data_IF_954005663561
#
_entry.id   IF_954005663561
#
_cell.length_a   1.000
_cell.length_b   1.000
_cell.length_c   1.000
_cell.angle_alpha   90.00
_cell.angle_beta   90.00
_cell.angle_gamma   90.00
#
_symmetry.space_group_name_H-M   'P 1'
#
loop_
_entity.id
_entity.type
_entity.pdbx_description
1 polymer ?
#
# COMPACT_ATOMS: atom_id res chain seq x y z
N UNK A 1 14.47 0.29 3.93
CA UNK A 1 13.02 0.15 3.71
C UNK A 1 12.47 0.67 2.65
N UNK A 2 11.92 -0.52 1.85
CA UNK A 2 10.81 -0.08 0.68
C UNK A 2 9.17 0.17 1.34
N UNK A 3 9.20 1.39 1.80
CA UNK A 3 7.48 1.15 2.09
C UNK A 3 6.51 1.04 0.84
N UNK A 4 5.79 -0.05 0.67
CA UNK A 4 4.68 0.08 -0.39
C UNK A 4 3.46 0.41 0.20
N UNK A 5 3.32 0.54 1.58
CA UNK A 5 1.78 1.12 1.63
C UNK A 5 1.48 2.84 1.01
N UNK A 6 2.47 3.66 1.91
CA UNK A 6 1.97 5.21 1.93
C UNK A 6 3.12 5.51 0.95
N UNK A 7 2.97 6.66 0.84
CA UNK A 7 3.87 7.92 1.28
C UNK A 7 3.44 9.12 1.98
N UNK A 8 4.59 10.28 2.47
CA UNK A 8 4.40 11.09 2.71
C UNK A 8 3.05 12.07 2.22
N UNK A 9 2.56 12.93 2.85
CA UNK A 9 1.42 14.06 2.22
C UNK A 9 2.56 15.35 1.85
N UNK A 10 3.55 15.11 1.95
CA UNK A 10 4.49 16.64 1.84
C UNK A 10 5.15 15.77 0.18
N UNK A 11 4.92 14.46 -0.23
CA UNK A 11 5.55 13.87 -1.42
C UNK A 11 4.89 15.46 -2.90
N UNK A 12 5.93 15.19 -3.58
CA UNK A 12 5.33 16.14 -4.79
C UNK A 12 4.68 15.52 -5.51
N UNK A 13 4.55 13.70 -5.93
CA UNK A 13 3.36 13.61 -6.37
C UNK A 13 1.56 13.94 -5.24
N UNK A 14 1.60 13.56 -4.30
CA UNK A 14 0.42 14.11 -3.40
C UNK A 14 0.27 16.00 -3.69
N UNK A 15 1.15 16.64 -3.10
CA UNK A 15 1.44 18.30 -3.76
C UNK A 15 0.92 18.17 -4.74
N UNK A 16 1.04 17.62 -6.20
CA UNK A 16 0.05 17.70 -7.34
C UNK A 16 -0.97 17.15 -7.27
N UNK A 17 -1.27 16.16 -6.66
CA UNK A 17 -2.85 15.72 -6.96
C UNK A 17 -3.70 16.94 -6.40
N UNK A 18 -3.13 17.55 -5.06
CA UNK A 18 -3.50 18.60 -4.25
C UNK A 18 -4.17 19.80 -4.49
N UNK A 19 -3.00 20.52 -6.16
CA UNK A 19 -3.15 21.25 -6.97
C UNK A 19 -3.79 21.13 -7.83
N UNK A 20 -3.64 19.75 -8.58
CA UNK A 20 -4.35 19.76 -9.83
C UNK A 20 -5.65 18.62 -9.92
N UNK A 21 -5.77 17.55 -9.23
CA UNK A 21 -6.98 16.91 -8.61
C UNK A 21 -6.82 15.79 -9.91
N UNK A 22 -8.10 15.60 -10.50
CA UNK A 22 -8.11 14.54 -11.29
C UNK A 22 -6.76 15.05 -12.75
N UNK A 23 -6.44 16.53 -12.93
CA UNK A 23 -5.80 16.61 -14.09
C UNK A 23 -4.30 16.60 -13.88
N UNK A 24 -3.81 15.89 -12.69
CA UNK A 24 -2.63 15.66 -12.23
C UNK A 24 -2.02 14.12 -12.90
N UNK A 25 -0.71 14.30 -13.43
CA UNK A 25 -0.07 12.98 -14.28
C UNK A 25 -0.36 11.88 -12.85
N UNK A 26 -0.16 12.08 -11.66
CA UNK A 26 -0.35 11.42 -10.63
C UNK A 26 -1.75 10.60 -9.96
N UNK A 27 -3.06 11.41 -10.56
CA UNK A 27 -3.99 11.06 -10.27
C UNK A 27 -4.68 9.56 -10.33
N UNK A 28 -5.46 9.17 -9.39
CA UNK A 28 -5.52 7.52 -9.02
C UNK A 28 -4.54 7.11 -8.53
N UNK A 29 -3.07 7.54 -8.09
CA UNK A 29 -1.98 7.12 -7.97
C UNK A 29 -2.44 6.72 -6.47
N UNK A 30 -2.88 7.75 -5.22
CA UNK A 30 -3.52 7.71 -3.82
C UNK A 30 -5.08 7.27 -3.82
N UNK A 31 -4.97 6.35 -2.77
CA UNK A 31 -6.36 5.42 -2.60
C UNK A 31 -7.20 6.16 -2.37
N UNK A 32 -8.62 6.22 -2.54
CA UNK A 32 -9.84 7.33 -1.73
C UNK A 32 -10.50 5.80 -1.35
N UNK A 33 -11.70 6.57 -0.49
CA UNK A 33 -12.44 5.72 -0.16
C UNK A 33 -13.71 4.82 -1.38
N UNK A 34 -13.72 6.02 -2.73
CA UNK A 34 -14.51 5.88 -3.56
C UNK A 34 -13.59 4.65 -4.39
N UNK A 35 -12.49 4.31 -4.59
CA UNK A 35 -11.90 3.36 -5.14
C UNK A 35 -12.46 2.07 -4.56
N UNK A 36 -12.82 2.06 -3.14
CA UNK A 36 -12.72 0.57 -2.52
C UNK A 36 -14.40 0.34 -2.68
N UNK A 37 -15.00 1.54 -2.01
CA UNK A 37 -16.46 1.92 -2.25
C UNK A 37 -17.46 2.83 -3.06
N UNK A 38 -17.34 2.09 -4.20
CA UNK A 38 -18.02 3.08 -5.22
C UNK A 38 -19.66 3.31 -5.08
N UNK A 39 -20.14 2.60 -4.36
CA UNK A 39 -21.39 2.89 -4.17
C UNK A 39 -21.81 3.08 -2.78
N UNK A 40 -20.45 4.01 -2.05
CA UNK A 40 -21.12 3.55 -0.92
C UNK A 40 -20.66 2.40 0.36
N UNK A 41 -20.19 2.62 1.63
CA UNK A 41 -19.94 1.64 2.30
C UNK A 41 -21.17 1.81 3.83
N UNK A 42 -21.32 0.56 4.00
CA UNK A 42 -21.89 0.14 5.19
C UNK A 42 -21.09 0.38 6.23
N UNK A 43 -21.53 0.64 7.22
CA UNK A 43 -21.38 0.85 9.26
C UNK A 43 -20.33 -0.76 9.08
N UNK A 44 -20.82 -1.57 8.99
CA UNK A 44 -20.27 -3.08 8.88
C UNK A 44 -19.09 -3.18 7.96
N UNK A 45 -19.19 -2.77 6.85
CA UNK A 45 -17.62 -2.61 6.14
C UNK A 45 -16.93 -1.78 7.15
N UNK A 46 -17.02 -0.53 6.92
CA UNK A 46 -15.96 0.43 7.95
C UNK A 46 -15.22 -0.18 9.23
N UNK A 47 -16.47 -0.69 10.01
CA UNK A 47 -16.04 -1.27 10.99
C UNK A 47 -15.26 -2.69 11.30
N UNK A 48 -15.14 -3.24 10.07
CA UNK A 48 -14.68 -4.55 9.69
C UNK A 48 -13.47 -4.47 9.52
N UNK A 49 -12.74 -3.20 9.05
CA UNK A 49 -11.61 -2.82 8.46
C UNK A 49 -10.47 -2.91 9.72
N UNK A 50 -9.52 -3.50 9.66
CA UNK A 50 -8.17 -4.02 10.52
C UNK A 50 -7.41 -2.34 10.23
N UNK A 51 -7.19 -1.70 11.03
CA UNK A 51 -5.78 -0.50 11.71
C UNK A 51 -5.46 -0.64 12.97
N UNK A 52 -4.00 -0.53 12.85
CA UNK A 52 -3.52 -0.45 14.05
C UNK A 52 -3.75 1.04 15.27
N UNK A 53 -4.63 2.07 14.85
CA UNK A 53 -4.86 3.24 15.18
C UNK A 53 -6.07 3.14 15.62
N UNK A 54 -6.81 4.18 16.71
CA UNK A 54 -8.25 4.20 16.28
C UNK A 54 -8.59 5.18 15.54
N UNK A 55 -10.05 4.62 15.18
CA UNK A 55 -11.16 5.36 14.11
C UNK A 55 -10.93 5.22 12.99
N UNK A 56 -11.63 5.65 11.88
CA UNK A 56 -11.65 5.40 10.59
C UNK A 56 -10.17 5.69 9.77
N UNK A 57 -9.89 4.62 8.97
CA UNK A 57 -8.45 5.21 8.26
C UNK A 57 -8.84 6.08 7.17
N UNK A 58 -9.76 7.20 7.10
CA UNK A 58 -9.91 8.39 6.38
C UNK A 58 -9.40 9.83 6.56
N UNK A 59 -8.89 10.50 5.85
CA UNK A 59 -8.34 11.71 5.73
C UNK A 59 -9.49 12.79 4.96
N UNK A 60 -10.09 13.81 5.24
CA UNK A 60 -10.65 14.44 4.10
C UNK A 60 -9.96 15.29 3.78
N UNK A 61 -9.11 15.54 2.36
CA UNK A 61 -8.47 15.92 1.56
C UNK A 61 -8.95 17.06 0.56
N UNK A 62 -8.63 17.90 0.19
CA UNK A 62 -9.25 19.25 -1.05
C UNK A 62 -8.52 18.53 -2.29
N UNK A 63 -8.96 17.31 -3.58
CA UNK A 63 -7.59 16.93 -4.33
C UNK A 63 -8.55 18.08 -5.59
N UNK A 64 -7.59 19.08 -5.84
CA UNK A 64 -8.22 20.37 -6.65
C UNK A 64 -9.04 21.06 -6.44
N UNK A 65 -10.36 20.55 -6.81
CA UNK A 65 -11.35 21.62 -6.58
C UNK A 65 -12.36 20.40 -5.79
N UNK A 66 -12.18 19.06 -5.64
CA UNK A 66 -13.25 17.59 -5.10
C UNK A 66 -12.81 17.71 -3.74
N UNK A 67 -13.19 17.40 -2.59
CA UNK A 67 -13.20 17.07 -1.33
C UNK A 67 -13.32 15.50 -1.43
N UNK A 68 -12.37 14.57 -0.87
CA UNK A 68 -12.24 12.75 -1.42
C UNK A 68 -12.21 12.80 0.24
N UNK A 69 -12.40 11.42 0.76
CA UNK A 69 -12.05 10.69 1.60
C UNK A 69 -10.37 10.06 1.57
N UNK A 70 -9.63 10.61 1.64
CA UNK A 70 -8.36 9.79 1.29
C UNK A 70 -7.75 8.59 2.23
N UNK A 71 -7.52 7.27 1.76
CA UNK A 71 -7.38 6.16 2.87
C UNK A 71 -5.99 6.54 3.72
N UNK A 72 -5.65 6.65 5.04
CA UNK A 72 -4.66 7.45 5.77
C UNK A 72 -4.61 5.76 6.81
N UNK A 73 -4.02 4.75 6.25
CA UNK A 73 -4.09 3.74 7.34
C UNK A 73 -3.37 3.82 8.75
N UNK A 74 -2.30 4.85 8.39
CA UNK A 74 -1.56 5.01 10.22
C UNK A 74 -1.97 6.76 10.51
N UNK A 75 -1.57 7.88 9.76
CA UNK A 75 -1.93 9.28 10.45
C UNK A 75 -2.19 9.37 9.44
N UNK A 76 -3.06 10.97 9.57
CA UNK A 76 -3.19 11.90 8.10
C UNK A 76 -2.06 12.32 7.07
N UNK A 77 -0.64 12.34 7.89
CA UNK A 77 0.42 12.47 6.63
C UNK A 77 1.41 11.06 6.05
N UNK A 78 0.51 10.09 6.34
CA UNK A 78 0.89 9.15 5.13
C UNK A 78 -0.27 8.64 4.53
N UNK A 79 -0.27 9.04 3.47
CA UNK A 79 -0.81 8.63 2.46
C UNK A 79 -1.45 7.58 1.77
N UNK A 80 -2.30 6.61 1.72
CA UNK A 80 -2.15 5.22 0.76
C UNK A 80 -1.87 5.19 -0.15
N UNK A 81 -1.23 4.16 -1.35
CA UNK A 81 -0.95 4.39 -2.44
C UNK A 81 -2.52 3.54 -3.18
N UNK A 82 -3.02 3.63 -4.03
CA UNK A 82 -3.80 2.89 -4.85
C UNK A 82 -2.99 1.80 -5.69
N UNK A 83 -2.72 0.76 -5.21
CA UNK A 83 -1.84 -0.08 -5.55
C UNK A 83 -2.39 -1.17 -6.65
N UNK A 84 -4.28 -0.40 -6.90
CA UNK A 84 -4.95 -1.21 -7.90
C UNK A 84 -4.87 -0.48 -9.46
N UNK A 85 -4.26 1.09 -9.31
CA UNK A 85 -3.68 2.00 -10.46
C UNK A 85 -2.46 1.16 -10.70
N UNK A 86 -2.34 1.40 -12.02
CA UNK A 86 -0.89 1.19 -13.02
C UNK A 86 -0.18 2.56 -12.33
N UNK A 87 -0.33 3.43 -12.13
CA UNK A 87 0.43 4.87 -12.17
C UNK A 87 1.03 4.63 -10.71
N UNK A 88 0.43 4.34 -9.19
CA UNK A 88 0.62 3.59 -8.18
C UNK A 88 2.14 2.47 -8.08
N UNK A 89 1.85 1.77 -8.98
CA UNK A 89 2.67 0.43 -9.49
C UNK A 89 3.67 1.14 -9.72
N UNK A 90 3.92 1.67 -11.04
CA UNK A 90 4.67 2.47 -11.61
C UNK A 90 5.59 3.32 -10.94
N UNK A 91 5.00 3.89 -9.82
CA UNK A 91 6.08 4.38 -8.99
C UNK A 91 6.55 3.38 -8.00
N UNK A 92 6.13 2.67 -7.61
CA UNK A 92 7.08 1.44 -6.66
C UNK A 92 7.94 0.65 -7.57
N UNK A 93 7.61 0.65 -9.12
CA UNK A 93 8.54 -0.25 -9.70
C UNK A 93 9.80 1.03 -10.32
N UNK A 94 9.89 2.20 -9.77
CA UNK A 94 10.55 3.86 -10.39
C UNK A 94 11.30 3.60 -8.86
N UNK A 95 11.00 3.17 -7.67
CA UNK A 95 11.82 3.38 -6.87
C UNK A 95 12.51 2.29 -6.60
N UNK A 96 11.83 1.32 -6.65
CA UNK A 96 12.90 -0.39 -6.60
C UNK A 96 13.78 -0.23 -8.15
N UNK A 97 13.52 -0.23 -8.91
CA UNK A 97 14.48 0.28 -9.58
C UNK A 97 15.57 1.19 -9.64
N UNK A 98 15.50 2.16 -8.90
CA UNK A 98 16.25 3.56 -8.32
C UNK A 98 17.19 2.65 -7.09
N UNK A 99 17.10 2.11 -6.29
CA UNK A 99 17.35 1.53 -5.57
C UNK A 99 18.39 0.22 -5.82
N UNK A 100 17.77 -0.40 -6.61
CA UNK A 100 18.67 -1.51 -7.27
C UNK A 100 20.16 -0.98 -8.30
N UNK A 101 19.71 -0.02 -8.79
CA UNK A 101 20.89 0.91 -9.65
C UNK A 101 21.80 1.59 -8.56
N UNK A 102 21.06 2.02 -7.37
CA UNK A 102 22.07 2.20 -7.01
C UNK A 102 23.06 1.60 -5.76
N UNK A 103 23.32 0.15 -5.94
CA UNK A 103 23.82 -1.05 -6.00
C UNK A 103 22.91 -2.14 -4.72
N UNK A 104 21.50 -0.94 -4.20
CA UNK A 104 20.92 -1.67 -2.92
C UNK A 104 20.51 -3.67 -3.10
N UNK A 105 21.07 -4.09 -2.41
CA UNK A 105 20.87 -6.02 -2.98
C UNK A 105 20.22 -6.25 -1.86
N UNK A 106 19.17 -5.62 -1.27
CA UNK A 106 18.08 -6.43 -0.46
C UNK A 106 17.46 -5.26 0.53
N UNK A 107 16.16 -5.46 -0.40
CA UNK A 107 14.91 -4.46 0.61
C UNK A 107 14.01 -4.97 1.80
N UNK A 108 13.72 -4.29 2.26
CA UNK A 108 12.34 -4.87 3.50
C UNK A 108 11.23 -4.41 3.35
N UNK A 109 10.24 -4.81 2.88
CA UNK A 109 8.97 -4.68 2.46
C UNK A 109 8.13 -4.07 3.74
N UNK A 110 7.71 -2.67 4.14
CA UNK A 110 7.54 -2.16 5.09
C UNK A 110 6.10 -1.73 4.95
N UNK A 111 5.37 -2.27 6.13
CA UNK A 111 3.26 -2.27 6.10
C UNK A 111 3.11 -2.72 5.12
N UNK A 112 3.36 -3.70 4.03
CA UNK A 112 2.82 -4.53 3.21
C UNK A 112 1.85 -5.05 3.32
N UNK A 113 1.15 -5.74 4.23
CA UNK A 113 0.03 -6.00 5.16
C UNK A 113 -1.09 -5.54 4.75
N UNK A 114 -1.13 -3.91 4.31
CA UNK A 114 -1.64 -3.04 4.55
C UNK A 114 -2.21 -2.55 3.09
N UNK A 115 -1.30 -3.42 1.93
CA UNK A 115 -1.09 -2.67 0.70
C UNK A 115 -2.06 -2.58 -0.09
N UNK A 116 -2.82 -3.91 -0.37
CA UNK A 116 -4.55 -3.91 -0.77
C UNK A 116 -5.13 -3.96 -0.02
N UNK A 117 -6.31 -3.08 -0.42
CA UNK A 117 -7.79 -2.52 0.24
C UNK A 117 -8.88 -3.36 -0.75
N UNK A 118 -9.59 -3.85 0.06
CA UNK A 118 -10.85 -4.63 -0.40
C UNK A 118 -12.17 -4.37 -0.04
N UNK A 119 -13.07 -4.04 -0.36
CA UNK A 119 -14.75 -3.84 0.88
C UNK A 119 -14.40 -5.42 0.89
N UNK A 120 -15.42 -5.41 1.71
CA UNK A 120 -16.24 -6.61 2.58
C UNK A 120 -15.10 -7.13 2.96
N UNK A 121 -14.06 -6.90 3.08
CA UNK A 121 -12.79 -7.57 3.92
C UNK A 121 -12.38 -6.97 4.89
N UNK A 122 -11.08 -7.18 5.93
CA UNK A 122 -10.42 -6.38 6.53
C UNK A 122 -8.98 -5.51 5.87
N UNK A 123 -9.24 -5.76 4.53
CA UNK A 123 -7.78 -4.69 4.13
C UNK A 123 -6.44 -5.11 4.95
N UNK A 124 -6.48 -6.06 5.32
CA UNK A 124 -5.22 -6.30 6.09
C UNK A 124 -5.03 -8.11 5.69
N UNK A 125 -3.73 -8.28 5.25
CA UNK A 125 -3.20 -9.91 4.61
C UNK A 125 -4.33 -10.52 4.21
N UNK A 126 -4.99 -9.62 3.08
CA UNK A 126 -5.70 -10.39 2.21
C UNK A 126 -4.72 -11.27 1.08
N UNK A 127 -6.31 -11.72 0.19
CA UNK A 127 -5.12 -12.89 -0.89
C UNK A 127 -4.59 -12.44 -1.76
N UNK A 128 -5.52 -11.14 -2.32
CA UNK A 128 -4.43 -10.04 -2.70
C UNK A 128 -3.25 -8.94 -2.57
N UNK A 129 -3.30 -9.13 -1.31
CA UNK A 129 -2.38 -8.77 -0.90
C UNK A 129 -0.99 -9.79 -1.19
N UNK A 130 -1.32 -11.04 -1.01
CA UNK A 130 -0.26 -12.06 -0.75
C UNK A 130 0.50 -11.84 -2.52
N UNK A 131 -0.26 -11.73 -3.50
CA UNK A 131 -0.53 -11.78 -4.73
C UNK A 131 0.26 -10.70 -5.46
N UNK A 132 -0.02 -9.54 -5.10
CA UNK A 132 0.98 -8.45 -4.61
C UNK A 132 2.74 -8.77 -4.08
N UNK A 133 2.41 -9.23 -2.89
CA UNK A 133 3.54 -9.52 -2.66
C UNK A 133 4.57 -10.45 -3.68
N UNK A 134 4.07 -11.09 -3.90
CA UNK A 134 4.96 -12.05 -4.76
C UNK A 134 5.19 -11.16 -6.34
N UNK A 135 4.18 -10.85 -7.12
CA UNK A 135 4.29 -9.83 -7.94
C UNK A 135 5.87 -9.03 -7.77
N UNK A 136 5.55 -8.20 -6.78
CA UNK A 136 6.95 -7.25 -6.35
C UNK A 136 8.17 -8.33 -6.51
N UNK A 137 8.07 -9.34 -5.40
CA UNK A 137 8.90 -10.16 -4.82
C UNK A 137 10.00 -10.91 -6.39
N UNK A 138 8.94 -11.05 -7.38
CA UNK A 138 9.37 -11.74 -8.55
C UNK A 138 10.02 -10.47 -9.24
N UNK A 139 9.27 -9.25 -9.62
CA UNK A 139 10.18 -7.83 -9.96
C UNK A 139 11.30 -7.64 -9.36
N UNK A 140 11.59 -7.79 -8.19
CA UNK A 140 13.13 -7.33 -7.22
C UNK A 140 14.42 -8.89 -7.37
N UNK A 141 13.32 -9.71 -7.76
CA UNK A 141 14.45 -10.60 -8.12
C UNK A 141 15.07 -10.57 -9.59
N UNK A 142 14.28 -9.94 -10.64
CA UNK A 142 14.49 -9.23 -11.82
C UNK A 142 15.74 -8.28 -11.74
N UNK A 143 15.85 -7.64 -10.41
CA UNK A 143 16.61 -6.59 -10.65
C UNK A 143 17.89 -6.78 -9.87
N UNK A 144 17.75 -7.96 -8.92
CA UNK A 144 18.95 -8.82 -8.52
C UNK A 144 18.61 -8.10 -6.72
N UNK A 145 17.51 -7.88 -6.49
CA UNK A 145 17.21 -7.43 -5.29
C UNK A 145 16.78 -8.40 -4.72
N UNK A 146 17.25 -8.79 -3.32
CA UNK A 146 16.42 -9.88 -2.25
C UNK A 146 15.32 -9.23 -1.22
N UNK A 147 14.49 -10.02 -1.30
CA UNK A 147 13.04 -9.32 -0.57
C UNK A 147 12.87 -9.62 0.84
N UNK A 148 12.47 -9.18 1.85
CA UNK A 148 12.71 -9.54 3.33
C UNK A 148 10.66 -8.65 3.58
N UNK A 149 10.10 -9.63 4.26
CA UNK A 149 8.69 -9.32 4.11
C UNK A 149 8.41 -9.49 5.32
N UNK A 150 7.88 -8.00 5.94
CA UNK A 150 7.49 -7.54 7.25
C UNK A 150 6.05 -8.03 7.02
N UNK A 151 5.98 -9.36 8.25
CA UNK A 151 4.66 -9.59 8.32
C UNK A 151 4.38 -9.32 10.30
N UNK A 152 3.30 -8.11 9.94
CA UNK A 152 2.98 -8.30 11.73
C UNK A 152 1.66 -9.35 11.69
N UNK A 153 1.86 -10.54 12.62
CA UNK A 153 0.78 -10.94 12.73
C UNK A 153 1.30 -12.26 13.91
N UNK A 154 0.59 -12.85 14.79
CA UNK A 154 0.76 -13.57 15.66
C UNK A 154 1.77 -14.51 15.64
N UNK A 155 2.35 -15.59 16.31
CA UNK A 155 3.87 -15.85 15.44
C UNK A 155 3.32 -17.54 15.10
N UNK A 156 2.13 -17.64 15.55
CA UNK A 156 1.31 -19.17 14.95
C UNK A 156 1.27 -19.07 13.12
N UNK A 157 0.51 -17.50 12.72
CA UNK A 157 0.12 -17.36 11.46
C UNK A 157 1.49 -16.76 10.79
N UNK A 158 2.59 -16.07 11.15
CA UNK A 158 3.71 -16.43 10.59
C UNK A 158 4.48 -17.75 10.49
N UNK A 159 4.21 -18.46 11.23
CA UNK A 159 4.83 -19.94 10.72
C UNK A 159 3.95 -20.25 9.40
N UNK A 160 2.43 -20.46 10.04
CA UNK A 160 1.66 -21.05 8.99
C UNK A 160 2.09 -20.29 7.46
N UNK A 161 1.99 -18.95 7.46
CA UNK A 161 2.46 -18.13 6.36
C UNK A 161 3.92 -18.52 5.82
N UNK A 162 4.86 -18.49 6.32
CA UNK A 162 5.88 -19.14 6.04
C UNK A 162 6.13 -20.80 5.61
N UNK A 163 5.52 -21.60 5.89
CA UNK A 163 5.53 -22.60 6.12
C UNK A 163 5.17 -23.05 4.41
N UNK A 164 3.64 -22.22 4.11
CA UNK A 164 3.34 -22.49 2.76
C UNK A 164 3.64 -21.51 2.09
N UNK A 165 4.47 -20.71 2.13
CA UNK A 165 5.17 -19.85 1.21
C UNK A 165 7.16 -19.74 1.86
N UNK A 166 7.81 -21.03 1.67
CA UNK A 166 8.68 -21.36 1.87
C UNK A 166 10.22 -20.49 0.94
N UNK A 167 9.60 -20.03 -0.14
CA UNK A 167 10.43 -19.31 -1.15
C UNK A 167 10.49 -17.28 -0.74
N UNK A 168 9.65 -17.59 0.36
CA UNK A 168 10.22 -15.45 0.50
C UNK A 168 11.06 -16.06 2.13
N UNK A 169 11.90 -14.92 1.83
CA UNK A 169 12.89 -14.78 3.21
C UNK A 169 11.87 -13.82 3.80
N UNK A 170 12.38 -14.29 5.53
CA UNK A 170 11.63 -14.00 6.49
C UNK A 170 12.20 -13.22 7.45
N UNK A 171 11.57 -11.53 8.13
CA UNK A 171 11.91 -10.95 8.74
C UNK A 171 11.57 -12.40 10.43
N UNK A 172 12.41 -11.77 11.49
CA UNK A 172 11.81 -12.34 12.62
C UNK A 172 11.75 -11.40 13.24
#
# INVERSE_FOLDING_TARGET
DLIVNHVSADSAEFVDVLANGDDSPHAGMFLTMDDVYPLGATEADLVGIYRPRPGLPFTVSTLGQRKRLVWTTFTSKQIDLNLANPTARAYLDRVLTTLAQGGVSMVRLDAVGYAIKSAGTSSFMTPQTFTFIDTLTARARELGVQVLVEIHAHFERQIAIGSARADLPRAA
#
